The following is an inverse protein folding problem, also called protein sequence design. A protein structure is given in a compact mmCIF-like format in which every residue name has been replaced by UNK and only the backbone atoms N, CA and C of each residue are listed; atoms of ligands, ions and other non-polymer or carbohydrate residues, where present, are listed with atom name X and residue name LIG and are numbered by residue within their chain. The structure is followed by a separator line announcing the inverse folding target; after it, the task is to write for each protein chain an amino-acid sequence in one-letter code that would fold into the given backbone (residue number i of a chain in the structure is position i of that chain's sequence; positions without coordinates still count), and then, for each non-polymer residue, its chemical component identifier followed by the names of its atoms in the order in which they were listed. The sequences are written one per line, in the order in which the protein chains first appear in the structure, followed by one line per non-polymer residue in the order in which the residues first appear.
data_IF_012906030117
#
_entry.id   IF_012906030117
#
_cell.length_a   1.000
_cell.length_b   1.000
_cell.length_c   1.000
_cell.angle_alpha   90.00
_cell.angle_beta   90.00
_cell.angle_gamma   90.00
#
_symmetry.space_group_name_H-M   'P 1'
#
loop_
_entity.id
_entity.type
_entity.pdbx_description
1 polymer ?
#
# COMPACT_ATOMS: atom_id res chain seq x y z
N UNK A 1 16.29 -23.91 -11.46
CA UNK A 1 16.56 -23.38 -10.24
C UNK A 1 17.47 -22.21 -10.02
N UNK A 2 18.23 -21.67 -11.10
CA UNK A 2 18.40 -20.20 -10.97
C UNK A 2 17.87 -19.15 -11.49
N UNK A 3 16.84 -19.21 -12.59
CA UNK A 3 15.56 -18.60 -13.31
C UNK A 3 14.27 -18.58 -11.78
N UNK A 4 14.09 -19.44 -11.71
CA UNK A 4 12.64 -19.59 -10.20
C UNK A 4 13.50 -18.72 -9.22
N UNK A 5 14.68 -18.55 -9.10
CA UNK A 5 15.10 -17.65 -7.79
C UNK A 5 15.34 -16.19 -8.32
N UNK A 6 15.69 -16.06 -9.42
CA UNK A 6 15.21 -14.49 -10.08
C UNK A 6 13.92 -14.12 -10.13
N UNK A 7 13.37 -15.03 -10.32
CA UNK A 7 11.65 -14.75 -10.92
C UNK A 7 10.95 -14.40 -9.71
N UNK A 8 10.80 -15.07 -8.54
CA UNK A 8 10.63 -15.03 -6.97
C UNK A 8 11.54 -13.82 -6.14
N UNK A 9 12.62 -13.04 -6.78
CA UNK A 9 13.19 -12.25 -6.17
C UNK A 9 12.54 -10.88 -7.20
N UNK A 10 12.20 -11.18 -8.16
CA UNK A 10 11.57 -9.96 -9.48
C UNK A 10 10.13 -9.68 -8.50
N UNK A 11 9.52 -10.68 -8.39
CA UNK A 11 8.05 -10.18 -7.83
C UNK A 11 8.20 -9.89 -6.66
N UNK A 12 9.08 -10.29 -5.30
CA UNK A 12 9.01 -9.81 -4.16
C UNK A 12 9.65 -7.99 -4.46
N UNK A 13 10.42 -8.04 -4.86
CA UNK A 13 10.39 -6.27 -5.35
C UNK A 13 9.64 -5.53 -5.90
N UNK A 14 9.10 -6.06 -7.02
CA UNK A 14 7.85 -5.33 -7.17
C UNK A 14 6.75 -5.24 -6.40
N UNK A 15 6.29 -6.66 -5.48
CA UNK A 15 5.23 -6.01 -4.46
C UNK A 15 6.14 -5.01 -3.13
N UNK A 16 7.06 -5.17 -3.34
CA UNK A 16 8.22 -4.02 -1.95
C UNK A 16 7.66 -2.52 -2.39
N UNK A 17 8.03 -2.33 -4.24
CA UNK A 17 7.40 -1.01 -4.88
C UNK A 17 6.23 -0.67 -4.82
N UNK A 18 5.43 -1.32 -5.50
CA UNK A 18 3.66 -1.27 -5.10
C UNK A 18 3.42 -0.57 -3.85
N UNK A 19 3.99 -1.64 -2.53
CA UNK A 19 3.60 -0.91 -1.06
C UNK A 19 4.43 0.37 -0.84
N UNK A 20 5.79 0.12 -1.09
CA UNK A 20 5.83 1.79 -0.97
C UNK A 20 5.31 2.89 -1.83
N UNK A 21 5.02 3.16 -2.82
CA UNK A 21 3.79 3.89 -3.66
C UNK A 21 2.53 3.84 -2.57
N UNK A 22 1.60 2.71 -2.19
CA UNK A 22 0.80 3.08 -1.48
C UNK A 22 1.24 4.13 -0.52
N UNK A 23 1.82 3.59 0.91
CA UNK A 23 2.58 4.44 1.55
C UNK A 23 3.12 6.16 1.33
N UNK A 24 3.40 6.07 -0.03
CA UNK A 24 3.68 7.65 -0.47
C UNK A 24 2.60 7.92 -0.69
N UNK A 25 1.51 7.79 -1.67
CA UNK A 25 0.16 8.25 -1.67
C UNK A 25 -0.98 8.34 -0.32
N UNK A 26 -0.37 7.48 0.44
CA UNK A 26 -0.84 7.94 1.91
C UNK A 26 -0.90 9.06 2.77
N UNK A 27 0.69 9.84 2.52
CA UNK A 27 1.67 10.77 3.15
C UNK A 27 0.48 12.11 2.48
N UNK A 28 0.19 12.86 3.33
CA UNK A 28 -0.42 13.99 3.19
C UNK A 28 0.57 15.15 2.57
N UNK A 29 0.32 15.45 1.09
CA UNK A 29 0.86 16.70 0.53
C UNK A 29 0.10 17.64 0.44
N UNK A 30 0.74 18.60 -0.15
CA UNK A 30 0.32 19.89 -0.45
C UNK A 30 -1.33 19.81 -1.03
N UNK A 31 -1.46 18.91 -2.24
CA UNK A 31 -2.45 18.36 -2.51
C UNK A 31 -3.07 17.49 -2.61
N UNK A 32 -4.63 17.68 -1.88
CA UNK A 32 -5.16 16.38 -1.58
C UNK A 32 -5.73 15.67 -2.18
N UNK A 33 -5.82 14.10 -1.95
CA UNK A 33 -5.84 13.07 -2.77
C UNK A 33 -6.67 12.09 -1.88
N UNK A 34 -7.66 11.13 -2.29
CA UNK A 34 -8.58 10.43 -1.94
C UNK A 34 -7.91 9.57 -0.88
N UNK A 35 -6.47 9.26 -1.05
CA UNK A 35 -5.99 8.17 -0.37
C UNK A 35 -5.33 8.96 0.62
N UNK A 36 -5.41 9.79 1.43
CA UNK A 36 -4.64 10.62 2.60
C UNK A 36 -6.32 9.97 3.32
N UNK A 37 -7.34 9.51 2.91
CA UNK A 37 -7.86 9.50 4.13
C UNK A 37 -8.73 7.92 4.51
N UNK A 38 -7.89 7.06 3.24
CA UNK A 38 -8.08 5.68 3.60
C UNK A 38 -6.96 5.31 4.98
N UNK A 39 -6.74 5.76 5.92
CA UNK A 39 -6.27 5.30 7.40
C UNK A 39 -7.39 5.69 8.76
N UNK A 40 -8.00 6.69 7.85
CA UNK A 40 -9.34 7.19 8.78
C UNK A 40 -10.23 6.17 9.26
N UNK A 41 -9.82 5.15 10.42
CA UNK A 41 -10.80 4.08 10.75
C UNK A 41 -12.64 4.71 11.57
N UNK A 42 -13.39 4.35 11.06
CA UNK A 42 -14.73 4.97 11.57
C UNK A 42 -15.16 3.52 12.05
N UNK A 43 -15.62 3.68 13.23
CA UNK A 43 -17.20 2.40 13.96
C UNK A 43 -18.17 2.85 13.13
N UNK A 44 -17.75 1.48 12.41
CA UNK A 44 -19.41 1.26 11.31
C UNK A 44 -20.17 0.66 12.49
N UNK A 45 -21.08 0.66 13.00
CA UNK A 45 -22.15 -0.18 13.92
C UNK A 45 -21.66 -1.83 14.95
N UNK A 46 -20.39 -1.13 15.58
CA UNK A 46 -19.27 -1.94 16.45
C UNK A 46 -18.12 -2.29 15.44
N UNK A 47 -18.05 -2.09 14.14
CA UNK A 47 -17.11 -2.83 13.58
C UNK A 47 -16.13 -1.85 13.20
N UNK A 48 -14.88 -1.73 13.25
CA UNK A 48 -13.60 -0.57 12.42
C UNK A 48 -13.57 -1.24 10.94
N UNK A 49 -13.83 0.40 10.38
CA UNK A 49 -13.92 -0.04 9.04
C UNK A 49 -13.43 0.86 8.59
N UNK A 50 -12.00 1.09 7.84
CA UNK A 50 -11.34 2.32 6.87
C UNK A 50 -12.43 2.98 5.66
#
# INVERSE_FOLDING_TARGET
MIDDTLLDAEERMDRAIEHAKEEFAAIRTGRANAAMFSKIIIDYYGSPTP
#
